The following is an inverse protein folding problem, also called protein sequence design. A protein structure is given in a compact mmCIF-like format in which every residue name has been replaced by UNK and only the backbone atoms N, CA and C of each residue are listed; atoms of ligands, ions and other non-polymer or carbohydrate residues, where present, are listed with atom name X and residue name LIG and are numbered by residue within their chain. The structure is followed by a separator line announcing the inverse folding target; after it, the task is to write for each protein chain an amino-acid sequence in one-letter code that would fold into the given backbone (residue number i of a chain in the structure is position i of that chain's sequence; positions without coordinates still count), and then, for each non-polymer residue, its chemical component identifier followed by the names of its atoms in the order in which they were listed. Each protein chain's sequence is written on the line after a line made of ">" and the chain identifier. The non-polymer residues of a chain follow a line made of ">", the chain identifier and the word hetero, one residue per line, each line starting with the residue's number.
data_IF_410411558033
#
_entry.id   IF_410411558033
#
_cell.length_a   1.000
_cell.length_b   1.000
_cell.length_c   1.000
_cell.angle_alpha   90.00
_cell.angle_beta   90.00
_cell.angle_gamma   90.00
#
_symmetry.space_group_name_H-M   'P 1'
#
loop_
_entity.id
_entity.type
_entity.pdbx_description
1 polymer ?
#
# COMPACT_ATOMS: atom_id res chain seq x y z
N UNK A 1 -3.52 1.73 2.90
CA UNK A 1 -5.03 1.95 2.38
C UNK A 1 -6.29 2.21 2.95
N UNK A 2 -6.08 1.22 4.26
CA UNK A 2 -7.28 0.57 4.70
C UNK A 2 -7.50 1.52 5.50
N UNK A 3 -6.69 2.29 6.59
CA UNK A 3 -7.51 3.53 7.37
C UNK A 3 -7.75 4.54 6.84
N UNK A 4 -7.28 4.90 5.62
CA UNK A 4 -7.89 5.82 4.87
C UNK A 4 -9.32 5.51 4.37
N UNK A 5 -9.68 4.45 4.09
CA UNK A 5 -10.88 3.72 3.98
C UNK A 5 -11.84 4.06 4.62
N UNK A 6 -11.07 3.18 6.30
CA UNK A 6 -11.67 3.44 7.82
C UNK A 6 -12.14 5.19 8.03
N UNK A 7 -11.52 5.49 7.95
CA UNK A 7 -12.06 7.15 8.48
C UNK A 7 -13.01 7.69 7.32
N UNK A 8 -12.92 7.66 6.22
CA UNK A 8 -13.99 7.98 5.27
C UNK A 8 -15.73 7.13 5.48
N UNK A 9 -15.59 6.22 5.77
CA UNK A 9 -16.53 5.60 6.22
C UNK A 9 -16.80 5.86 7.74
N UNK A 10 -16.30 6.22 8.88
CA UNK A 10 -16.63 6.42 9.70
C UNK A 10 -16.86 8.47 9.70
N UNK A 11 -16.55 8.98 9.18
CA UNK A 11 -17.36 10.73 8.45
C UNK A 11 -18.25 10.76 7.69
N UNK A 12 -18.38 9.62 7.10
CA UNK A 12 -19.80 9.04 6.12
C UNK A 12 -20.80 8.42 7.34
N UNK A 13 -20.56 8.23 8.31
CA UNK A 13 -21.70 7.96 9.47
C UNK A 13 -22.05 8.79 10.78
N UNK A 14 -20.82 10.06 10.02
CA UNK A 14 -21.10 11.45 11.19
C UNK A 14 -20.09 11.38 12.11
N UNK A 15 -19.18 10.61 12.43
CA UNK A 15 -18.24 10.16 13.21
C UNK A 15 -17.07 11.50 12.82
N UNK A 16 -16.30 11.57 13.94
CA UNK A 16 -14.91 12.77 13.36
C UNK A 16 -13.94 11.83 13.72
N UNK A 17 -12.98 11.96 12.71
CA UNK A 17 -11.26 11.14 12.70
C UNK A 17 -10.50 12.55 13.47
N UNK A 18 -9.89 12.26 14.26
CA UNK A 18 -9.29 13.40 14.91
C UNK A 18 -7.89 13.16 14.32
N UNK A 19 -7.16 11.72 13.80
CA UNK A 19 -6.30 11.25 13.88
C UNK A 19 -6.00 10.51 12.20
N UNK A 20 -5.66 10.59 11.21
CA UNK A 20 -4.88 9.89 10.34
C UNK A 20 -3.63 9.51 9.92
N UNK A 21 -3.05 8.59 10.71
CA UNK A 21 -1.68 8.57 10.50
C UNK A 21 -0.85 7.41 9.23
N UNK A 22 -0.53 7.84 8.54
CA UNK A 22 -0.07 7.50 7.32
C UNK A 22 1.73 6.92 7.36
N UNK A 23 1.62 5.51 6.99
CA UNK A 23 3.41 5.49 7.41
C UNK A 23 3.52 4.49 5.42
N UNK A 24 5.04 5.34 5.07
CA UNK A 24 5.29 5.13 3.67
C UNK A 24 4.36 4.28 3.22
N UNK A 25 3.19 4.50 2.71
CA UNK A 25 2.15 3.97 1.80
C UNK A 25 2.01 4.86 0.68
N UNK A 26 1.81 3.80 -0.33
CA UNK A 26 1.52 3.93 -1.83
C UNK A 26 0.50 3.65 -1.94
N UNK A 27 -0.72 4.65 -2.68
CA UNK A 27 -1.86 4.14 -2.58
C UNK A 27 -1.42 3.21 -4.86
N UNK A 28 -1.96 1.95 -5.23
CA UNK A 28 -1.72 1.27 -5.87
C UNK A 28 -3.00 1.80 -6.84
N UNK A 29 -3.73 3.25 -6.92
CA UNK A 29 -4.93 3.10 -7.61
C UNK A 29 -5.31 1.83 -8.95
N UNK A 30 -4.14 2.47 -9.73
CA UNK A 30 -3.63 1.88 -11.23
C UNK A 30 -4.08 0.58 -11.46
N UNK A 31 -3.65 -0.17 -10.63
CA UNK A 31 -3.55 -1.80 -10.32
C UNK A 31 -4.83 -2.13 -10.33
N UNK A 32 -5.77 -1.65 -9.48
CA UNK A 32 -7.32 -1.62 -9.20
C UNK A 32 -8.17 -1.04 -9.74
N UNK A 33 -7.87 -0.01 -11.43
CA UNK A 33 -8.81 0.36 -12.08
C UNK A 33 -9.98 -0.80 -12.55
N UNK A 34 -9.52 -1.71 -13.08
CA UNK A 34 -10.94 -2.50 -13.75
C UNK A 34 -11.50 -3.49 -12.77
N UNK A 35 -12.65 -3.86 -12.72
CA UNK A 35 -13.66 -4.98 -11.97
C UNK A 35 -12.82 -6.06 -11.86
N UNK A 36 -12.21 -6.38 -13.09
CA UNK A 36 -11.51 -8.28 -13.03
C UNK A 36 -9.96 -7.52 -13.05
N UNK A 37 -9.44 -7.75 -12.08
CA UNK A 37 -7.94 -7.76 -12.33
C UNK A 37 -7.20 -8.68 -13.10
N UNK A 38 -6.61 -8.41 -14.53
CA UNK A 38 -6.14 -8.98 -15.50
C UNK A 38 -4.92 -9.75 -14.48
N UNK A 39 -4.04 -11.23 -15.01
CA UNK A 39 -2.94 -11.53 -14.85
C UNK A 39 -1.71 -10.23 -14.50
N UNK A 40 -1.49 -9.53 -15.09
CA UNK A 40 -0.69 -8.82 -14.85
C UNK A 40 -0.95 -7.95 -13.67
N UNK A 41 -1.92 -7.48 -13.55
CA UNK A 41 -2.52 -6.57 -12.58
C UNK A 41 -2.60 -7.42 -11.40
N UNK A 42 -3.06 -8.36 -11.20
CA UNK A 42 -2.77 -9.17 -9.79
C UNK A 42 -1.61 -9.85 -9.76
N UNK A 43 -0.27 -9.76 -10.56
CA UNK A 43 0.93 -9.42 -10.21
C UNK A 43 1.72 -7.89 -9.51
N UNK A 44 1.31 -6.96 -10.16
CA UNK A 44 1.54 -6.08 -9.87
C UNK A 44 1.11 -5.48 -8.69
N UNK A 45 -0.07 -5.97 -8.40
CA UNK A 45 -0.84 -5.55 -6.35
C UNK A 45 0.47 -6.25 -5.57
N UNK A 46 1.05 -7.41 -6.19
CA UNK A 46 1.32 -8.61 -4.88
C UNK A 46 3.04 -7.90 -5.36
N UNK A 47 4.21 -7.55 -6.57
CA UNK A 47 5.15 -6.95 -6.81
C UNK A 47 5.18 -5.47 -6.07
N UNK A 48 5.48 -5.13 -5.11
CA UNK A 48 4.99 -3.89 -3.60
C UNK A 48 6.35 -2.94 -4.97
N UNK A 49 5.41 -1.73 -5.28
CA UNK A 49 6.12 -0.57 -5.80
C UNK A 49 7.83 -0.66 -6.20
N UNK A 50 9.13 -0.44 -4.68
CA UNK A 50 9.61 -0.70 -4.47
C UNK A 50 10.30 -1.87 -5.51
N UNK A 51 10.54 -2.92 -5.76
CA UNK A 51 10.66 -4.17 -6.40
C UNK A 51 10.25 -4.61 -8.09
N UNK A 52 9.31 -2.95 -8.21
CA UNK A 52 8.76 -2.99 -9.72
C UNK A 52 10.02 -3.08 -10.77
N UNK A 53 10.92 -2.37 -10.56
CA UNK A 53 12.00 -2.55 -11.30
C UNK A 53 12.78 -3.59 -11.43
N UNK A 54 13.28 -4.91 -10.69
CA UNK A 54 13.51 -5.98 -10.33
C UNK A 54 12.94 -6.79 -11.06
N UNK A 55 11.04 -6.48 -11.31
CA UNK A 55 10.26 -7.85 -12.13
C UNK A 55 10.62 -6.69 -13.33
N UNK A 56 10.14 -5.45 -13.89
CA UNK A 56 10.55 -4.91 -15.09
C UNK A 56 11.94 -5.20 -15.61
N UNK A 57 13.00 -5.93 -15.01
CA UNK A 57 14.47 -6.57 -15.78
C UNK A 57 13.99 -7.72 -16.15
N UNK A 58 13.30 -8.78 -15.72
CA UNK A 58 12.89 -9.98 -16.07
C UNK A 58 12.72 -9.72 -17.71
N UNK A 59 12.94 -10.82 -18.24
CA UNK A 59 13.00 -11.18 -19.55
C UNK A 59 11.70 -11.11 -19.89
N UNK A 60 11.40 -10.30 -21.04
CA UNK A 60 10.15 -10.06 -21.52
C UNK A 60 8.70 -11.62 -22.05
N UNK A 61 9.95 -12.90 -22.34
CA UNK A 61 9.26 -14.24 -22.21
C UNK A 61 8.73 -14.78 -21.02
N UNK A 62 9.60 -14.20 -19.88
CA UNK A 62 9.00 -14.79 -18.41
C UNK A 62 7.69 -14.02 -18.06
N UNK A 63 7.95 -12.38 -18.37
CA UNK A 63 6.49 -11.55 -17.88
C UNK A 63 5.46 -12.19 -18.86
N UNK A 64 5.39 -12.42 -19.97
CA UNK A 64 4.69 -12.66 -20.86
C UNK A 64 3.87 -14.28 -20.28
N UNK A 65 5.00 -15.11 -20.31
CA UNK A 65 4.23 -16.54 -20.09
C UNK A 65 3.68 -16.65 -18.40
N UNK A 66 4.31 -15.78 -17.49
CA UNK A 66 3.35 -15.75 -16.46
C UNK A 66 2.40 -15.12 -16.36
N UNK A 67 2.10 -14.12 -17.25
CA UNK A 67 0.62 -13.05 -17.63
C UNK A 67 -0.02 -14.05 -18.22
N UNK A 68 -0.05 -14.83 -19.46
CA UNK A 68 -0.67 -16.05 -19.61
C UNK A 68 -1.02 -17.05 -19.16
N UNK A 69 -0.11 -17.72 -18.01
CA UNK A 69 -0.11 -18.91 -17.32
C UNK A 69 -1.20 -18.36 -16.07
N UNK A 70 -1.32 -16.53 -15.72
CA UNK A 70 -2.28 -16.01 -14.61
C UNK A 70 -3.63 -16.09 -15.08
N UNK A 71 -3.76 -15.59 -16.26
CA UNK A 71 -4.99 -15.86 -16.98
C UNK A 71 -5.73 -16.98 -17.55
N UNK A 72 -5.00 -18.16 -17.63
CA UNK A 72 -5.59 -19.11 -17.91
C UNK A 72 -6.24 -19.89 -16.58
N UNK A 73 -5.44 -19.30 -15.21
CA UNK A 73 -6.01 -19.82 -14.04
C UNK A 73 -7.33 -19.45 -13.94
N UNK A 74 -7.77 -20.47 -12.60
CA UNK A 74 -9.01 -19.97 -12.50
C UNK A 74 -8.66 -19.29 -11.15
N UNK A 75 -9.79 -17.60 -10.82
CA UNK A 75 -9.29 -16.64 -9.74
C UNK A 75 -8.97 -16.92 -8.96
N UNK A 76 -9.30 -18.18 -7.73
CA UNK A 76 -9.53 -18.65 -6.95
C UNK A 76 -7.87 -19.03 -6.42
N UNK A 77 -6.69 -19.63 -7.75
CA UNK A 77 -5.81 -19.83 -7.72
C UNK A 77 -4.89 -18.82 -8.56
N UNK A 78 -5.39 -18.02 -8.65
CA UNK A 78 -4.44 -16.62 -9.48
C UNK A 78 -3.40 -16.00 -8.57
N UNK A 79 -4.23 -15.89 -6.83
CA UNK A 79 -3.11 -15.49 -6.08
C UNK A 79 -2.05 -15.92 -5.63
N UNK A 80 -2.53 -17.42 -5.27
CA UNK A 80 -2.01 -18.48 -4.83
C UNK A 80 -0.63 -18.69 -5.58
N UNK A 81 -0.84 -18.95 -6.70
CA UNK A 81 0.17 -19.00 -7.85
C UNK A 81 1.30 -17.50 -8.13
N UNK A 82 0.74 -16.28 -7.93
CA UNK A 82 1.29 -14.95 -7.91
C UNK A 82 2.47 -14.71 -7.06
N UNK A 83 1.84 -15.11 -5.61
CA UNK A 83 2.71 -15.35 -4.65
C UNK A 83 3.82 -16.32 -4.63
N UNK A 84 3.77 -17.39 -5.09
CA UNK A 84 4.55 -18.44 -4.79
C UNK A 84 5.69 -18.10 -6.05
N UNK A 85 5.26 -17.53 -7.14
CA UNK A 85 5.94 -17.12 -8.38
C UNK A 85 6.98 -16.21 -7.87
N UNK A 86 6.24 -14.95 -7.11
CA UNK A 86 7.16 -13.95 -6.74
C UNK A 86 8.39 -14.27 -5.67
N UNK A 87 7.70 -15.12 -4.98
CA UNK A 87 8.86 -15.62 -3.90
C UNK A 87 10.16 -16.92 -3.97
N UNK A 88 9.58 -17.45 -5.07
CA UNK A 88 10.59 -18.47 -6.08
C UNK A 88 11.67 -17.59 -6.86
N UNK A 89 11.24 -15.64 -6.81
CA UNK A 89 12.40 -14.94 -7.91
C UNK A 89 13.26 -14.12 -6.83
N UNK A 90 12.57 -13.69 -5.77
CA UNK A 90 13.18 -12.83 -4.78
C UNK A 90 12.37 -11.19 -4.95
N UNK A 91 11.17 -11.56 -5.49
CA UNK A 91 10.42 -10.52 -5.89
C UNK A 91 9.87 -9.97 -4.59
N UNK A 92 10.08 -10.35 -3.64
CA UNK A 92 9.21 -9.91 -2.17
C UNK A 92 10.12 -9.06 -1.51
N UNK A 93 9.48 -8.14 -0.51
CA UNK A 93 10.16 -7.99 0.27
C UNK A 93 11.05 -8.57 1.51
N UNK A 94 11.90 -8.30 2.14
CA UNK A 94 12.27 -9.26 3.11
C UNK A 94 11.49 -9.94 4.06
N UNK A 95 10.65 -8.50 4.70
CA UNK A 95 9.47 -9.24 5.53
C UNK A 95 8.27 -9.88 4.96
N UNK A 96 7.87 -9.47 3.71
CA UNK A 96 6.65 -10.81 3.09
C UNK A 96 7.74 -12.27 2.49
N UNK A 97 8.65 -12.20 2.33
CA UNK A 97 9.56 -13.60 1.77
C UNK A 97 9.86 -14.47 3.52
N UNK A 98 10.02 -13.96 4.44
CA UNK A 98 9.71 -14.31 5.71
C UNK A 98 8.34 -14.56 6.22
N UNK A 99 6.90 -14.26 5.70
CA UNK A 99 5.59 -14.22 5.69
C UNK A 99 5.36 -15.73 5.53
N UNK A 100 4.39 -16.10 6.16
CA UNK A 100 3.53 -17.33 5.45
C UNK A 100 2.51 -16.77 4.06
N UNK A 101 2.58 -18.06 3.47
CA UNK A 101 1.60 -17.79 2.03
C UNK A 101 -0.14 -17.37 2.78
N UNK A 102 -0.38 -17.78 3.84
CA UNK A 102 -1.87 -17.15 4.45
C UNK A 102 -1.91 -16.13 4.61
N UNK A 103 -0.30 -15.11 5.35
CA UNK A 103 -0.62 -13.88 5.85
C UNK A 103 -0.06 -13.27 4.49
N UNK A 104 0.45 -13.64 3.52
CA UNK A 104 0.33 -12.80 2.22
C UNK A 104 -0.99 -12.77 1.55
N UNK A 105 -1.71 -13.63 1.40
CA UNK A 105 -2.92 -13.71 1.30
C UNK A 105 -3.60 -13.02 1.37
N UNK A 106 -4.29 -12.68 3.12
CA UNK A 106 -4.42 -11.63 3.94
C UNK A 106 -3.65 -10.15 3.27
N UNK A 107 -2.90 -10.00 3.34
CA UNK A 107 -2.40 -8.85 2.95
C UNK A 107 -2.93 -7.98 1.71
N UNK A 108 -2.35 -9.05 0.76
CA UNK A 108 -3.83 -9.03 -0.30
C UNK A 108 -4.68 -8.72 -0.45
N UNK A 109 -5.62 -9.06 0.14
CA UNK A 109 -7.43 -9.31 0.26
C UNK A 109 -7.51 -7.92 1.29
N UNK A 110 -6.76 -7.15 2.30
CA UNK A 110 -6.69 -5.91 2.74
C UNK A 110 -6.39 -5.14 1.87
N UNK A 111 -5.05 -4.87 1.07
CA UNK A 111 -4.64 -4.14 0.27
C UNK A 111 -5.67 -3.88 -1.13
N UNK A 112 -5.98 -5.04 -1.54
CA UNK A 112 -7.29 -5.05 -2.56
C UNK A 112 -8.43 -4.31 -1.94
N UNK A 113 -8.99 -5.04 -0.54
CA UNK A 113 -10.09 -4.26 -0.50
C UNK A 113 -10.04 -2.35 -0.09
N UNK A 114 -9.50 -2.49 0.66
CA UNK A 114 -8.95 -0.92 0.42
C UNK A 114 -8.61 0.18 -0.92
N UNK A 115 -7.79 -0.70 -1.99
CA UNK A 115 -7.98 0.20 -3.16
C UNK A 115 -9.30 0.02 -3.71
N UNK A 116 -10.06 -0.59 -3.89
CA UNK A 116 -11.45 -1.17 -4.63
C UNK A 116 -12.43 0.17 -4.35
N UNK A 117 -12.41 0.16 -2.49
CA UNK A 117 -12.90 0.68 -2.00
C UNK A 117 -12.64 2.68 -2.19
N UNK A 118 -11.28 2.84 -2.77
CA UNK A 118 -11.02 4.42 -2.74
C UNK A 118 -10.95 4.66 -4.25
N UNK A 119 -11.02 3.42 -4.87
CA UNK A 119 -11.52 4.20 -6.35
C UNK A 119 -12.89 4.37 -6.36
N UNK A 120 -13.48 3.87 -5.87
CA UNK A 120 -15.19 3.88 -5.71
C UNK A 120 -15.35 4.76 -4.79
N UNK A 121 -14.56 5.89 -4.12
CA UNK A 121 -14.97 6.98 -2.97
C UNK A 121 -13.64 8.10 -3.80
N UNK A 122 -13.03 8.05 -5.26
CA UNK A 122 -12.03 8.42 -5.14
C UNK A 122 -11.97 10.51 -4.94
N UNK A 123 -13.85 10.60 -5.29
CA UNK A 123 -13.99 12.27 -5.82
C UNK A 123 -14.49 12.58 -3.72
N UNK A 124 -14.43 11.86 -2.71
CA UNK A 124 -14.94 12.00 -1.31
C UNK A 124 -13.45 11.96 -0.48
N UNK A 125 -12.98 13.17 -0.29
CA UNK A 125 -11.75 13.07 0.61
C UNK A 125 -12.24 13.39 2.31
N UNK A 126 -11.44 12.71 2.42
CA UNK A 126 -11.81 12.70 4.44
C UNK A 126 -11.63 14.00 4.83
N UNK A 127 -12.54 14.22 5.77
CA UNK A 127 -12.12 15.41 6.75
C UNK A 127 -11.09 15.34 7.60
N UNK A 128 -10.59 14.17 8.03
CA UNK A 128 -9.41 14.43 9.06
C UNK A 128 -7.84 14.99 8.50
N UNK A 129 -7.32 14.85 9.53
CA UNK A 129 -5.66 15.57 9.34
C UNK A 129 -5.08 14.26 9.38
N UNK A 130 -4.37 14.50 8.39
CA UNK A 130 -3.13 13.45 7.43
C UNK A 130 -1.78 13.61 8.13
N UNK A 131 -1.27 12.33 8.95
CA UNK A 131 -0.20 13.14 9.26
C UNK A 131 0.61 11.91 8.27
N UNK A 132 1.65 11.91 7.44
CA UNK A 132 2.67 11.32 6.54
C UNK A 132 3.85 11.19 6.82
N UNK A 133 4.72 9.91 6.99
CA UNK A 133 5.62 10.01 7.10
C UNK A 133 6.37 8.88 6.04
N UNK A 134 7.44 9.67 5.08
CA UNK A 134 8.07 8.92 4.41
C UNK A 134 9.38 8.20 4.40
N UNK A 135 10.08 7.34 4.37
CA UNK A 135 11.19 6.58 4.56
C UNK A 135 11.76 7.27 3.68
N UNK A 136 13.23 7.46 4.07
CA UNK A 136 14.32 8.06 3.72
C UNK A 136 14.87 6.94 2.82
N UNK A 137 14.63 5.67 2.43
CA UNK A 137 13.92 5.15 0.96
C UNK A 137 14.10 5.26 0.04
N UNK A 138 12.46 5.46 0.47
CA UNK A 138 11.35 6.15 -0.55
C UNK A 138 11.83 7.27 -1.16
N UNK A 139 12.24 8.56 -0.22
CA UNK A 139 12.57 9.19 -1.01
C UNK A 139 13.92 9.39 -2.06
N UNK A 140 14.41 8.60 -1.56
CA UNK A 140 16.09 8.22 -2.05
C UNK A 140 15.73 7.82 -3.51
N UNK A 141 14.75 6.98 -3.88
CA UNK A 141 14.53 5.97 -4.50
C UNK A 141 13.60 7.06 -5.66
N UNK A 142 12.21 7.87 -5.22
CA UNK A 142 11.18 8.20 -5.67
C UNK A 142 11.88 10.03 -6.10
N UNK A 143 13.03 10.74 -5.58
CA UNK A 143 13.18 12.14 -5.23
C UNK A 143 12.40 13.30 -4.50
N UNK A 144 11.43 12.59 -4.10
CA UNK A 144 10.21 13.25 -3.37
C UNK A 144 8.97 12.04 -2.86
N UNK A 145 8.87 12.60 -2.04
CA UNK A 145 7.14 11.84 -1.55
C UNK A 145 6.64 11.56 -2.61
N UNK A 146 5.84 10.09 -2.85
CA UNK A 146 5.89 9.29 -4.15
C UNK A 146 4.39 9.85 -4.18
N UNK A 147 3.04 10.12 -3.16
CA UNK A 147 2.09 10.45 -2.88
C UNK A 147 2.07 12.16 -2.42
N UNK A 148 0.71 12.65 -2.96
CA UNK A 148 0.62 14.04 -2.33
C UNK A 148 -0.86 13.78 -1.70
N UNK A 149 -0.67 13.51 -0.56
CA UNK A 149 -1.80 13.57 0.58
C UNK A 149 -2.58 14.34 0.68
N UNK A 150 -2.54 15.89 0.08
CA UNK A 150 -3.85 17.16 -0.10
C UNK A 150 -4.98 16.71 -1.06
N UNK A 151 -4.63 15.26 -1.95
CA UNK A 151 -5.44 14.91 -2.44
C UNK A 151 -6.39 14.20 -2.14
N UNK A 152 -6.26 13.70 -0.83
CA UNK A 152 -7.19 12.72 0.10
C UNK A 152 -7.65 13.48 0.85
N UNK A 153 -7.50 14.56 1.40
CA UNK A 153 -7.93 14.79 2.33
C UNK A 153 -8.23 16.47 2.16
N UNK A 154 -9.20 16.87 2.66
CA UNK A 154 -9.72 18.37 3.31
C UNK A 154 -8.93 19.31 4.60
N UNK A 155 -8.64 18.22 4.85
CA UNK A 155 -8.25 18.38 6.17
C UNK A 155 -7.10 18.80 6.21
N UNK A 156 -5.80 18.88 7.74
CA UNK A 156 -4.37 19.68 7.39
C UNK A 156 -3.25 18.57 6.95
N UNK A 157 -2.38 18.40 6.14
CA UNK A 157 -1.41 17.24 6.18
C UNK A 157 -0.13 18.01 6.60
N UNK A 158 0.17 17.44 7.28
CA UNK A 158 1.68 16.93 8.17
C UNK A 158 2.74 16.00 7.35
N UNK A 159 3.45 16.27 6.70
CA UNK A 159 4.79 15.55 6.11
C UNK A 159 5.73 15.27 6.89
N UNK A 160 6.21 14.63 7.66
CA UNK A 160 7.38 13.72 8.16
C UNK A 160 8.62 12.95 7.36
N UNK A 161 10.11 12.81 7.79
CA UNK A 161 10.52 11.88 6.84
C UNK A 161 11.13 10.92 8.41
N UNK A 162 10.99 9.91 8.20
CA UNK A 162 11.71 8.50 8.96
C UNK A 162 12.93 8.12 8.67
N UNK A 163 14.42 7.84 9.28
CA UNK A 163 15.32 6.86 9.12
C UNK A 163 15.12 5.79 8.23
N UNK A 164 15.93 5.34 7.02
CA UNK A 164 15.82 3.50 6.96
C UNK A 164 14.54 2.96 5.89
N UNK A 165 14.52 1.60 5.81
CA UNK A 165 13.45 1.50 5.38
C UNK A 165 12.17 1.28 5.96
N UNK A 166 10.51 0.52 5.03
CA UNK A 166 9.46 0.87 5.70
C UNK A 166 9.46 -0.57 6.31
N UNK A 167 9.92 -1.28 6.97
CA UNK A 167 10.17 -2.31 7.81
C UNK A 167 10.87 -1.75 9.03
N UNK A 168 11.99 -0.92 9.06
CA UNK A 168 12.50 -0.37 9.86
C UNK A 168 11.76 1.28 10.51
N UNK A 169 11.01 1.68 9.86
CA UNK A 169 9.67 2.91 10.18
C UNK A 169 8.88 2.56 10.85
N UNK A 170 8.51 1.27 11.17
CA UNK A 170 7.50 0.51 11.33
C UNK A 170 8.04 0.40 12.59
N UNK A 171 9.12 -0.38 12.87
CA UNK A 171 9.55 -0.68 14.62
C UNK A 171 10.14 0.72 14.78
N UNK A 172 10.40 1.91 14.45
CA UNK A 172 11.13 3.07 14.99
C UNK A 172 10.30 3.48 16.02
N UNK A 173 10.91 3.00 17.28
CA UNK A 173 11.05 4.24 18.30
C UNK A 173 10.18 5.76 18.35
N UNK A 174 11.17 6.09 17.41
CA UNK A 174 11.03 7.97 16.71
C UNK A 174 9.75 8.60 16.39
N UNK A 175 8.83 7.16 15.32
CA UNK A 175 8.23 7.24 14.91
C UNK A 175 6.83 6.80 15.70
N UNK A 176 6.91 6.09 17.00
CA UNK A 176 5.57 6.10 17.66
C UNK A 176 5.76 6.77 18.92
N UNK A 177 6.76 7.49 19.12
CA UNK A 177 6.89 8.86 19.99
C UNK A 177 6.37 9.69 19.43
N UNK A 178 6.66 10.35 18.33
CA UNK A 178 5.74 11.39 17.01
C UNK A 178 4.53 11.16 17.36
N UNK A 179 3.99 10.14 17.06
CA UNK A 179 3.17 9.80 17.01
C UNK A 179 2.22 9.73 18.47
N UNK A 180 2.43 9.73 19.25
CA UNK A 180 2.23 9.36 20.93
C UNK A 180 1.91 10.90 21.34
N UNK A 181 3.15 12.03 20.81
CA UNK A 181 2.92 13.14 20.82
C UNK A 181 1.86 13.70 20.27
N UNK A 182 1.23 13.81 18.99
CA UNK A 182 0.11 13.69 18.43
C UNK A 182 -1.43 13.55 18.75
N UNK A 183 -1.32 12.37 19.14
CA UNK A 183 -2.16 11.85 20.10
C UNK A 183 -2.39 12.68 21.30
N UNK A 184 -1.37 12.49 22.10
CA UNK A 184 -1.73 13.23 23.29
C UNK A 184 -1.89 14.55 23.16
N UNK A 185 -1.33 15.52 22.33
CA UNK A 185 -2.02 16.74 22.59
C UNK A 185 -3.79 16.86 21.28
N UNK A 186 -4.08 15.80 21.25
CA UNK A 186 -5.84 15.46 20.67
C UNK A 186 -6.48 15.58 21.92
N UNK A 187 -5.92 14.87 23.24
CA UNK A 187 -6.64 14.41 24.17
C UNK A 187 -7.29 15.93 25.14
N UNK A 188 -6.92 17.18 24.91
CA UNK A 188 -7.09 18.28 25.86
C UNK A 188 -8.08 19.03 24.74
#
# INVERSE_FOLDING_TARGET
>A
MVALAMAHELERQGQSVAFLGILDTQPHFDVYSGDILSGTEEMLAYIRSDRKQDFLRLPDKERTALEAHLRALPQEKRVDYAIRWAKERDLLSEEEARSSMEMLKVGYALDKAGAIFMRDHENQPVQAPVYAWWTTNTLQRHGKGPVDWSNYTTGPVTVGIVPGDHTEAVQSLQVHQRISEILSGLST
#
